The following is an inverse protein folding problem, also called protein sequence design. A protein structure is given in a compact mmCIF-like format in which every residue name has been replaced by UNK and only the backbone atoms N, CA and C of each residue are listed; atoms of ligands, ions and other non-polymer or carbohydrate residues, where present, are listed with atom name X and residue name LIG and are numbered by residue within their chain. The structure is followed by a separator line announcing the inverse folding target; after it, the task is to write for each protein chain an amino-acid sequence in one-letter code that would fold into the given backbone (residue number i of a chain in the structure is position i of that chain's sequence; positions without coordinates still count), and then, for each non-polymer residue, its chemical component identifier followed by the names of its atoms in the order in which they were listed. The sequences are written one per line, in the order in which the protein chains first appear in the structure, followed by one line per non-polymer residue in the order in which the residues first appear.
data_IF_264755951549
#
_entry.id   IF_264755951549
#
_cell.length_a   1.000
_cell.length_b   1.000
_cell.length_c   1.000
_cell.angle_alpha   90.00
_cell.angle_beta   90.00
_cell.angle_gamma   90.00
#
_symmetry.space_group_name_H-M   'P 1'
#
loop_
_entity.id
_entity.type
_entity.pdbx_description
1 polymer ?
#
# COMPACT_ATOMS: atom_id res chain seq x y z
N UNK A 1 -36.14 -64.19 -32.79
CA UNK A 1 -36.72 -62.69 -32.99
C UNK A 1 -35.26 -62.25 -31.60
N UNK A 2 -34.17 -62.08 -31.63
CA UNK A 2 -33.76 -61.27 -31.10
C UNK A 2 -34.07 -59.85 -31.08
N UNK A 3 -34.64 -59.13 -30.03
CA UNK A 3 -34.32 -57.85 -30.05
C UNK A 3 -33.12 -57.18 -29.93
N UNK A 4 -32.90 -55.96 -30.56
CA UNK A 4 -31.23 -54.92 -30.30
C UNK A 4 -31.34 -54.71 -29.15
N UNK A 5 -31.00 -54.79 -28.30
CA UNK A 5 -30.05 -54.19 -26.80
C UNK A 5 -29.33 -52.79 -27.62
N UNK A 6 -30.64 -51.71 -27.44
CA UNK A 6 -29.96 -50.34 -27.16
C UNK A 6 -29.16 -49.47 -26.50
N UNK A 7 -27.48 -49.71 -26.57
CA UNK A 7 -26.61 -49.06 -25.72
C UNK A 7 -26.47 -47.64 -26.46
N UNK A 8 -27.13 -46.85 -25.59
CA UNK A 8 -27.04 -45.45 -25.84
C UNK A 8 -26.79 -44.90 -24.47
N UNK A 9 -25.48 -44.40 -24.29
CA UNK A 9 -25.36 -43.16 -23.43
C UNK A 9 -24.08 -43.46 -22.50
N UNK A 10 -23.26 -44.67 -22.36
CA UNK A 10 -22.37 -44.71 -21.45
C UNK A 10 -20.52 -44.14 -21.55
N UNK A 11 -20.94 -44.06 -23.14
CA UNK A 11 -19.54 -43.57 -23.98
C UNK A 11 -19.14 -42.00 -24.00
N UNK A 12 -20.11 -41.32 -23.91
CA UNK A 12 -20.32 -39.68 -23.86
C UNK A 12 -19.77 -39.14 -22.68
N UNK A 13 -20.10 -39.94 -21.56
CA UNK A 13 -20.21 -39.06 -20.06
C UNK A 13 -18.92 -38.90 -19.91
N UNK A 14 -18.30 -40.24 -20.03
CA UNK A 14 -16.74 -40.34 -19.91
C UNK A 14 -15.76 -39.92 -19.90
N UNK A 15 -15.91 -39.22 -21.56
CA UNK A 15 -14.92 -38.28 -22.19
C UNK A 15 -15.32 -36.66 -21.94
N UNK A 16 -16.51 -36.71 -20.94
CA UNK A 16 -16.82 -35.03 -20.80
C UNK A 16 -15.73 -35.31 -19.27
N UNK A 17 -16.19 -35.91 -18.55
CA UNK A 17 -15.55 -36.23 -17.34
C UNK A 17 -14.13 -35.95 -17.23
N UNK A 18 -13.19 -37.07 -18.09
CA UNK A 18 -11.79 -37.07 -18.31
C UNK A 18 -11.39 -35.32 -18.43
N UNK A 19 -12.11 -34.71 -19.69
CA UNK A 19 -11.60 -33.61 -19.94
C UNK A 19 -11.58 -32.18 -18.87
N UNK A 20 -12.65 -32.77 -17.95
CA UNK A 20 -12.86 -31.31 -16.87
C UNK A 20 -11.72 -31.84 -16.11
N UNK A 21 -12.31 -32.94 -15.89
CA UNK A 21 -10.90 -33.18 -14.63
C UNK A 21 -9.32 -33.03 -14.82
N UNK A 22 -8.92 -33.30 -16.08
CA UNK A 22 -7.68 -32.13 -16.83
C UNK A 22 -7.54 -30.99 -17.02
N UNK A 23 -8.49 -30.22 -16.63
CA UNK A 23 -8.68 -28.48 -16.94
C UNK A 23 -8.72 -28.32 -15.76
N UNK A 24 -9.39 -29.01 -14.50
CA UNK A 24 -9.36 -28.91 -13.21
C UNK A 24 -7.31 -29.34 -12.54
N UNK A 25 -7.37 -30.04 -12.99
CA UNK A 25 -6.23 -30.36 -12.61
C UNK A 25 -4.46 -29.24 -13.08
N UNK A 26 -5.15 -29.28 -14.47
CA UNK A 26 -3.99 -28.10 -15.24
C UNK A 26 -4.08 -26.44 -14.54
N UNK A 27 -5.50 -26.41 -13.84
CA UNK A 27 -5.77 -24.80 -13.38
C UNK A 27 -5.44 -25.36 -11.78
N UNK A 28 -5.69 -26.32 -10.94
CA UNK A 28 -4.73 -26.52 -9.70
C UNK A 28 -2.93 -25.93 -10.01
N UNK A 29 -2.50 -26.82 -11.08
CA UNK A 29 -1.44 -26.75 -10.94
C UNK A 29 -0.34 -25.54 -10.75
N UNK A 30 -1.37 -24.53 -12.47
CA UNK A 30 -1.51 -23.02 -12.59
C UNK A 30 -1.56 -22.19 -11.44
N UNK A 31 -2.87 -22.52 -10.25
CA UNK A 31 -2.61 -21.95 -8.99
C UNK A 31 -1.89 -22.16 -7.97
N UNK A 32 -0.98 -23.39 -8.03
CA UNK A 32 0.13 -23.60 -7.13
C UNK A 32 1.59 -23.02 -7.70
N UNK A 33 1.37 -23.35 -8.78
CA UNK A 33 2.66 -22.30 -9.06
C UNK A 33 2.73 -21.36 -8.96
N UNK A 34 1.02 -20.43 -9.42
CA UNK A 34 1.31 -18.95 -8.82
C UNK A 34 1.45 -18.75 -7.41
N UNK A 35 0.80 -19.32 -6.29
CA UNK A 35 1.22 -19.43 -5.09
C UNK A 35 2.96 -19.64 -4.27
N UNK A 36 3.60 -20.46 -5.33
CA UNK A 36 4.74 -20.40 -4.77
C UNK A 36 5.74 -19.52 -5.54
N UNK A 37 5.77 -19.38 -6.67
CA UNK A 37 6.41 -18.51 -7.88
C UNK A 37 6.45 -17.06 -8.02
N UNK A 38 4.51 -16.75 -7.75
CA UNK A 38 4.27 -15.50 -7.53
C UNK A 38 5.02 -14.41 -6.53
N UNK A 39 5.58 -14.54 -5.50
CA UNK A 39 6.25 -13.63 -4.78
C UNK A 39 7.83 -13.78 -5.25
N UNK A 40 8.17 -14.74 -6.48
CA UNK A 40 9.59 -14.51 -7.17
C UNK A 40 9.48 -13.38 -8.20
N UNK A 41 8.24 -13.10 -8.92
CA UNK A 41 7.85 -12.45 -9.77
C UNK A 41 7.87 -11.30 -9.16
N UNK A 42 7.32 -10.61 -8.37
CA UNK A 42 7.81 -9.37 -7.53
C UNK A 42 8.48 -8.83 -6.78
N UNK A 43 9.39 -7.28 -7.25
CA UNK A 43 10.34 -6.71 -7.16
C UNK A 43 9.87 -5.74 -5.95
N UNK A 44 11.28 -5.23 -5.22
CA UNK A 44 10.76 -4.15 -4.13
C UNK A 44 10.63 -2.51 -5.24
N UNK A 45 9.64 -1.73 -5.31
CA UNK A 45 10.08 -0.30 -6.02
C UNK A 45 10.61 0.52 -5.08
N UNK A 46 12.07 0.90 -5.09
CA UNK A 46 12.75 1.64 -4.15
C UNK A 46 13.16 2.78 -5.04
N UNK A 47 12.42 2.86 -6.28
CA UNK A 47 12.16 4.13 -7.01
C UNK A 47 11.40 5.23 -6.56
N UNK A 48 10.50 4.87 -6.22
CA UNK A 48 9.55 5.74 -5.29
C UNK A 48 9.76 6.98 -4.11
N UNK A 49 10.31 8.04 -4.75
CA UNK A 49 10.60 8.98 -3.50
C UNK A 49 10.57 10.47 -3.73
N UNK A 50 10.81 11.12 -3.03
CA UNK A 50 10.54 12.88 -3.06
C UNK A 50 11.85 13.15 -3.86
N UNK A 51 11.33 14.08 -5.01
CA UNK A 51 12.02 14.46 -6.40
C UNK A 51 12.99 15.54 -5.32
N UNK A 52 14.78 15.81 -5.38
CA UNK A 52 15.01 16.61 -5.07
C UNK A 52 15.04 17.97 -5.41
N UNK A 53 14.25 18.34 -6.14
CA UNK A 53 13.73 19.75 -6.90
C UNK A 53 12.57 19.86 -5.96
N UNK A 54 11.70 19.21 -5.10
CA UNK A 54 10.87 19.99 -4.31
C UNK A 54 10.66 21.12 -3.39
N UNK A 55 10.08 22.07 -3.22
CA UNK A 55 10.59 23.25 -2.99
C UNK A 55 11.23 23.48 -1.43
N UNK A 56 10.47 22.41 -0.60
CA UNK A 56 10.97 22.28 1.17
C UNK A 56 12.44 21.47 0.98
N UNK A 57 12.28 20.53 0.27
CA UNK A 57 13.39 19.81 0.54
C UNK A 57 14.71 20.37 -0.45
N UNK A 58 14.27 21.01 -1.30
CA UNK A 58 15.38 21.77 -1.94
C UNK A 58 16.01 23.02 -1.26
N UNK A 59 15.38 23.96 -0.08
CA UNK A 59 15.03 24.62 0.86
C UNK A 59 16.02 24.33 2.06
N UNK A 60 15.91 23.04 2.25
CA UNK A 60 16.97 22.52 3.37
C UNK A 60 15.57 22.36 5.18
N UNK A 61 14.02 22.44 4.85
CA UNK A 61 13.63 22.37 5.39
C UNK A 61 13.26 21.10 6.09
N UNK A 62 13.01 20.25 4.59
CA UNK A 62 13.10 18.85 4.68
C UNK A 62 13.95 17.84 4.18
N UNK A 63 14.74 17.15 5.25
CA UNK A 63 15.45 15.91 5.34
C UNK A 63 15.02 14.76 4.75
N UNK A 64 15.91 14.03 4.08
CA UNK A 64 15.35 12.33 3.98
C UNK A 64 15.95 11.90 2.46
N UNK A 65 15.81 10.85 1.97
CA UNK A 65 15.06 9.64 3.12
C UNK A 65 16.32 9.20 4.46
N UNK A 66 15.39 9.07 5.68
CA UNK A 66 16.47 8.42 6.96
C UNK A 66 16.85 7.22 7.11
N UNK A 67 15.29 6.30 6.85
CA UNK A 67 15.35 5.27 6.58
C UNK A 67 14.64 4.80 5.72
N UNK A 68 15.04 3.16 5.08
CA UNK A 68 14.59 2.99 4.05
C UNK A 68 14.99 0.92 4.42
N UNK A 69 12.85 0.99 4.47
CA UNK A 69 12.90 -0.71 5.07
C UNK A 69 12.24 -1.43 3.66
N UNK A 70 12.43 -2.65 3.65
CA UNK A 70 11.85 -3.61 2.64
C UNK A 70 10.96 -4.90 3.50
N UNK A 71 9.92 -4.47 3.33
CA UNK A 71 8.78 -5.38 4.36
C UNK A 71 8.09 -6.28 3.09
N UNK A 72 8.23 -7.67 3.33
CA UNK A 72 6.63 -8.67 3.04
C UNK A 72 6.22 -8.86 3.81
N UNK A 73 5.42 -8.95 3.17
CA UNK A 73 3.61 -9.39 3.57
C UNK A 73 2.49 -10.85 2.49
N UNK A 74 1.92 -11.02 3.00
CA UNK A 74 1.00 -12.04 2.32
C UNK A 74 1.82 -13.30 2.10
N UNK A 75 2.75 -13.35 2.55
CA UNK A 75 4.00 -14.63 2.21
C UNK A 75 4.94 -14.85 0.93
N UNK A 76 5.07 -13.03 1.07
CA UNK A 76 5.49 -11.92 -0.20
C UNK A 76 4.91 -12.03 -1.38
N UNK A 77 3.66 -12.45 -1.42
CA UNK A 77 2.66 -11.41 -2.57
C UNK A 77 2.69 -10.20 -2.39
N UNK A 78 2.95 -9.27 -0.96
CA UNK A 78 2.86 -8.25 -0.98
C UNK A 78 4.15 -7.49 -0.63
N UNK A 79 5.02 -6.80 -1.24
CA UNK A 79 6.03 -6.21 -1.09
C UNK A 79 6.03 -4.62 -0.88
N UNK A 80 6.75 -4.14 -0.09
CA UNK A 80 6.40 -2.59 0.58
C UNK A 80 7.77 -2.32 0.53
N UNK A 81 7.93 -1.00 -0.51
CA UNK A 81 9.61 -0.25 0.22
C UNK A 81 8.72 0.89 1.22
N UNK A 82 9.37 1.26 1.92
CA UNK A 82 9.05 2.13 2.95
C UNK A 82 10.13 3.21 3.26
N UNK A 83 10.08 4.81 3.22
CA UNK A 83 11.40 5.52 3.20
C UNK A 83 10.60 6.81 4.15
N UNK A 84 11.89 7.29 4.89
CA UNK A 84 11.22 8.77 5.98
C UNK A 84 11.72 9.61 5.55
N UNK A 85 10.80 11.09 5.91
CA UNK A 85 11.15 12.13 5.79
C UNK A 85 11.21 13.04 7.16
N UNK A 86 11.68 13.53 7.46
CA UNK A 86 11.80 14.67 8.60
C UNK A 86 11.76 16.14 8.58
N UNK A 87 11.29 16.94 9.30
CA UNK A 87 11.41 18.30 8.95
C UNK A 87 12.55 18.93 9.67
N UNK A 88 13.43 19.78 9.41
CA UNK A 88 14.71 20.29 10.53
C UNK A 88 14.21 21.31 11.29
N UNK A 89 12.83 21.16 11.99
CA UNK A 89 12.25 22.59 12.94
C UNK A 89 12.22 21.50 14.47
N UNK A 90 12.66 20.59 14.45
CA UNK A 90 12.98 19.87 15.74
C UNK A 90 11.56 18.85 15.98
N UNK A 91 11.70 17.57 14.89
CA UNK A 91 10.92 16.78 15.43
C UNK A 91 9.16 17.04 15.26
N UNK A 92 9.14 17.84 14.71
CA UNK A 92 7.37 18.39 14.65
C UNK A 92 7.04 18.21 13.13
N UNK A 93 7.47 17.68 12.36
CA UNK A 93 7.05 17.15 10.91
C UNK A 93 7.67 15.36 10.24
N UNK A 94 6.80 14.64 10.44
CA UNK A 94 7.40 13.51 9.43
C UNK A 94 6.48 13.07 8.43
N UNK A 95 6.86 12.88 7.56
CA UNK A 95 6.53 11.86 6.22
C UNK A 95 6.89 10.48 5.71
N UNK A 96 6.28 9.86 6.01
CA UNK A 96 6.51 8.38 5.82
C UNK A 96 5.91 7.85 3.83
N UNK A 97 6.57 7.36 3.15
CA UNK A 97 6.44 7.26 1.82
C UNK A 97 6.20 5.39 1.86
N UNK A 98 4.91 5.14 1.29
CA UNK A 98 5.30 3.49 1.03
C UNK A 98 4.61 2.91 -0.56
N UNK A 99 5.49 2.31 -0.99
CA UNK A 99 5.55 1.93 -2.13
C UNK A 99 5.08 0.15 -1.92
N UNK A 100 4.16 -0.04 -3.08
CA UNK A 100 3.41 -1.32 -2.63
C UNK A 100 3.32 -2.02 -3.91
N UNK A 101 3.59 -3.15 -3.95
CA UNK A 101 4.06 -3.63 -5.20
C UNK A 101 3.42 -5.12 -4.88
N UNK A 102 2.28 -5.55 -5.37
CA UNK A 102 1.90 -6.41 -5.78
C UNK A 102 1.14 -7.38 -7.43
N UNK A 103 1.27 -8.67 -7.31
CA UNK A 103 0.71 -9.16 -9.01
C UNK A 103 -0.34 -8.99 -9.08
N UNK A 104 -1.50 -8.81 -7.91
CA UNK A 104 -2.76 -9.33 -8.18
C UNK A 104 -3.65 -7.47 -7.53
N UNK A 105 -4.09 -6.96 -8.18
CA UNK A 105 -4.87 -5.87 -7.48
C UNK A 105 -5.20 -5.53 -5.83
N UNK A 106 -4.83 -4.71 -5.21
CA UNK A 106 -5.01 -5.15 -3.52
C UNK A 106 -6.64 -5.23 -3.11
N UNK A 107 -7.66 -4.65 -4.24
CA UNK A 107 -9.21 -4.72 -4.54
C UNK A 107 -9.39 -6.12 -4.37
N UNK A 108 -7.77 -7.60 -5.11
CA UNK A 108 -8.50 -8.87 -4.91
C UNK A 108 -7.78 -9.25 -3.93
N UNK A 109 -6.59 -8.51 -2.75
CA UNK A 109 -6.34 -9.15 -1.89
C UNK A 109 -7.35 -8.76 -0.86
N UNK A 110 -8.32 -8.01 -0.83
CA UNK A 110 -9.04 -7.11 0.06
C UNK A 110 -9.78 -5.95 -0.10
N UNK A 111 -10.51 -5.58 1.01
CA UNK A 111 -10.97 -3.97 0.47
C UNK A 111 -9.47 -3.13 0.42
N UNK A 112 -9.66 -2.57 -0.59
CA UNK A 112 -8.15 -1.41 -0.87
C UNK A 112 -8.33 -0.44 0.72
N UNK A 113 -9.44 0.42 1.09
CA UNK A 113 -9.68 0.83 1.79
C UNK A 113 -8.99 0.46 3.23
N UNK A 114 -9.77 -0.82 3.93
CA UNK A 114 -9.29 -1.49 4.87
C UNK A 114 -7.62 -1.73 5.47
N UNK A 115 -7.02 -1.99 3.58
CA UNK A 115 -5.39 -2.60 3.77
C UNK A 115 -4.62 -1.17 4.14
N UNK A 116 -5.19 0.22 3.50
CA UNK A 116 -4.49 1.87 3.73
C UNK A 116 -4.83 1.68 5.12
N UNK A 117 -6.21 1.94 5.53
CA UNK A 117 -6.28 2.42 6.72
C UNK A 117 -4.97 1.49 7.61
N UNK A 118 -5.34 0.14 7.28
CA UNK A 118 -4.96 -1.01 8.57
C UNK A 118 -3.12 -0.60 8.22
N UNK A 119 -2.53 0.29 7.22
CA UNK A 119 -1.12 0.53 6.87
C UNK A 119 -0.95 1.69 7.77
N UNK A 120 -1.78 2.93 7.90
CA UNK A 120 -1.40 3.75 8.45
C UNK A 120 -1.38 3.75 9.86
N UNK A 121 -2.34 2.97 10.55
CA UNK A 121 -2.60 2.48 11.68
C UNK A 121 -1.12 1.43 12.37
N UNK A 122 -0.71 0.67 11.61
CA UNK A 122 0.56 0.16 12.13
C UNK A 122 1.94 0.58 11.83
N UNK A 123 1.65 2.00 10.84
CA UNK A 123 2.92 2.95 10.71
C UNK A 123 2.59 3.87 12.18
N UNK A 124 1.08 4.53 12.63
CA UNK A 124 1.20 5.19 13.73
C UNK A 124 1.44 4.60 15.28
N UNK A 125 1.35 3.34 15.30
CA UNK A 125 1.61 2.12 16.45
C UNK A 125 3.55 1.93 16.83
N UNK A 126 3.65 2.45 15.32
CA UNK A 126 5.58 2.35 15.10
C UNK A 126 5.95 3.73 15.71
N UNK A 127 4.89 5.09 15.77
CA UNK A 127 5.45 5.97 16.14
C UNK A 127 4.94 6.42 17.48
N UNK A 128 4.56 5.29 18.01
CA UNK A 128 3.83 5.67 19.53
C UNK A 128 2.53 6.47 19.07
N UNK A 129 1.22 6.24 18.46
CA UNK A 129 0.54 7.24 18.42
C UNK A 129 -0.72 6.34 18.09
N UNK A 130 -1.32 6.85 18.92
CA UNK A 130 -3.09 6.67 18.89
C UNK A 130 -3.90 7.26 18.02
N UNK A 131 -4.39 6.87 17.39
CA UNK A 131 -5.21 7.65 16.09
C UNK A 131 -6.88 7.60 16.71
N UNK A 132 -7.23 8.95 16.62
CA UNK A 132 -8.40 9.28 17.03
C UNK A 132 -9.83 8.62 15.91
N UNK A 133 -10.75 9.26 15.68
CA UNK A 133 -11.61 8.93 14.91
C UNK A 133 -11.15 9.66 13.08
N UNK A 134 -10.94 9.31 12.36
CA UNK A 134 -10.65 9.99 10.85
C UNK A 134 -11.98 10.20 9.96
N UNK A 135 -11.49 10.83 9.03
CA UNK A 135 -12.47 11.52 8.25
C UNK A 135 -11.91 11.22 6.49
N UNK A 136 -12.42 10.22 5.70
CA UNK A 136 -12.08 10.21 4.14
C UNK A 136 -12.43 11.80 4.14
N UNK A 137 -11.71 12.71 3.15
CA UNK A 137 -11.56 13.85 2.24
C UNK A 137 -12.26 13.59 1.28
N UNK A 138 -13.19 14.42 0.33
CA UNK A 138 -13.72 14.26 -0.81
C UNK A 138 -13.18 15.66 -1.54
N UNK A 139 -11.88 16.03 -1.03
CA UNK A 139 -10.87 17.49 -1.81
C UNK A 139 -10.23 16.64 -2.67
N UNK A 140 -10.06 17.43 -3.77
CA UNK A 140 -9.25 17.06 -5.12
C UNK A 140 -8.12 18.02 -5.50
N UNK A 141 -7.27 17.59 -5.42
CA UNK A 141 -5.50 18.31 -5.30
C UNK A 141 -5.13 17.77 -6.52
N UNK A 142 -5.22 19.08 -7.55
CA UNK A 142 -5.06 18.48 -9.22
C UNK A 142 -3.32 18.58 -9.24
N UNK A 143 -2.77 18.35 -8.49
CA UNK A 143 -1.36 18.57 -8.29
C UNK A 143 -0.79 16.67 -8.48
N UNK A 144 -2.20 15.89 -8.10
CA UNK A 144 -1.79 14.32 -7.52
C UNK A 144 -2.70 13.96 -8.65
N UNK A 145 -2.22 12.36 -9.06
CA UNK A 145 -2.96 11.46 -9.99
C UNK A 145 -4.59 11.68 -9.24
N UNK A 146 -5.65 11.47 -10.31
CA UNK A 146 -6.90 11.56 -10.49
C UNK A 146 -7.97 10.44 -9.15
N UNK A 147 -7.10 9.60 -9.03
CA UNK A 147 -7.62 8.47 -7.96
C UNK A 147 -6.92 8.61 -6.77
N UNK A 148 -6.55 9.66 -6.62
CA UNK A 148 -5.82 9.79 -4.76
C UNK A 148 -7.12 9.95 -3.74
N UNK A 149 -6.85 9.15 -3.14
CA UNK A 149 -7.51 9.32 -1.73
C UNK A 149 -7.17 9.88 -0.82
N UNK A 150 -7.81 10.88 -0.06
CA UNK A 150 -7.03 11.62 1.13
C UNK A 150 -7.78 11.21 2.07
N UNK A 151 -7.31 10.86 2.95
CA UNK A 151 -7.71 10.71 4.80
C UNK A 151 -7.00 11.28 5.91
N UNK A 152 -8.04 12.18 6.51
CA UNK A 152 -7.68 13.09 7.96
C UNK A 152 -8.08 12.21 9.11
N UNK A 153 -6.54 12.24 9.91
CA UNK A 153 -6.87 11.69 11.55
C UNK A 153 -6.59 12.71 12.25
N UNK A 154 -6.77 13.17 13.44
CA UNK A 154 -5.94 13.56 14.72
C UNK A 154 -5.34 12.20 15.82
N UNK A 155 -4.35 12.45 15.91
CA UNK A 155 -3.47 11.51 16.58
C UNK A 155 -3.27 12.39 18.26
N UNK A 156 -2.97 11.45 19.22
CA UNK A 156 -2.55 11.35 20.58
C UNK A 156 -1.15 10.50 20.85
N UNK A 157 -0.44 11.20 21.55
CA UNK A 157 0.64 10.04 21.69
C UNK A 157 0.25 8.87 22.90
N UNK A 158 0.97 7.91 22.82
CA UNK A 158 0.09 6.63 23.66
C UNK A 158 0.55 7.00 24.98
N UNK A 159 -0.74 6.40 25.90
CA UNK A 159 0.10 6.54 27.27
C UNK A 159 1.53 5.76 28.00
N UNK A 160 2.05 4.84 27.43
CA UNK A 160 3.21 4.23 27.61
C UNK A 160 4.81 4.51 26.54
N UNK A 161 4.39 5.50 26.36
CA UNK A 161 5.01 5.74 25.11
C UNK A 161 6.95 5.91 25.88
N UNK A 162 7.72 5.16 24.62
CA UNK A 162 9.65 5.73 25.15
C UNK A 162 9.82 6.94 25.23
N UNK A 163 10.79 7.47 25.66
CA UNK A 163 11.13 8.60 25.78
C UNK A 163 12.40 9.17 24.18
N UNK A 164 11.77 7.80 23.63
CA UNK A 164 12.69 8.03 22.32
C UNK A 164 11.68 8.01 21.14
N UNK A 165 10.44 8.32 21.24
CA UNK A 165 9.20 8.41 20.30
C UNK A 165 9.89 9.71 19.60
N UNK A 166 9.57 9.67 18.22
CA UNK A 166 9.60 11.09 17.48
C UNK A 166 8.90 12.43 17.76
N UNK A 167 7.79 12.14 18.29
CA UNK A 167 6.73 13.14 18.79
C UNK A 167 7.00 12.88 20.09
N UNK A 168 7.78 12.11 21.23
CA UNK A 168 8.23 12.28 22.66
C UNK A 168 8.02 13.56 23.11
N UNK A 169 8.57 14.52 22.62
CA UNK A 169 9.24 15.90 23.21
C UNK A 169 7.39 16.55 22.75
N UNK A 170 6.52 16.57 22.26
CA UNK A 170 4.91 17.06 22.20
C UNK A 170 4.23 16.24 22.68
N UNK A 171 4.30 15.63 24.10
CA UNK A 171 3.43 15.31 25.15
C UNK A 171 1.79 15.34 25.07
N UNK A 172 1.68 16.55 25.11
CA UNK A 172 0.38 16.97 25.42
C UNK A 172 -0.05 17.93 23.90
N UNK A 173 0.46 17.73 22.68
CA UNK A 173 0.26 18.54 21.62
C UNK A 173 -0.63 17.48 20.30
N UNK A 174 -1.58 17.91 19.25
CA UNK A 174 -2.18 17.22 18.76
C UNK A 174 -1.47 16.57 17.65
N UNK A 175 -1.27 15.87 16.95
CA UNK A 175 -0.76 15.26 15.85
C UNK A 175 -1.59 15.28 14.80
N UNK A 176 -1.88 16.23 13.87
CA UNK A 176 -2.07 16.20 12.82
C UNK A 176 -1.62 14.90 12.05
N UNK A 177 -2.59 14.02 11.39
CA UNK A 177 -2.17 12.84 10.57
C UNK A 177 -3.04 13.15 9.25
N UNK A 178 -2.49 13.42 7.99
CA UNK A 178 -3.12 13.31 6.56
C UNK A 178 -2.35 12.16 5.77
N UNK A 179 -2.88 11.40 5.29
CA UNK A 179 -2.74 9.95 4.57
C UNK A 179 -3.14 10.73 2.24
N UNK A 180 -2.68 10.50 2.19
CA UNK A 180 -2.47 10.68 0.40
C UNK A 180 -2.55 8.86 -0.07
N UNK A 181 -3.30 8.47 -0.81
CA UNK A 181 -3.09 7.29 -1.27
C UNK A 181 -3.67 7.07 -2.98
N UNK A 182 -2.75 6.67 -3.69
CA UNK A 182 -2.95 6.34 -5.63
C UNK A 182 -2.49 5.02 -5.59
N UNK A 183 -3.39 4.83 -6.85
CA UNK A 183 -2.41 3.30 -7.66
C UNK A 183 -2.41 3.65 -8.67
N UNK A 184 -0.78 3.45 -9.31
CA UNK A 184 -0.32 3.64 -10.65
C UNK A 184 -0.94 2.12 -11.36
N UNK A 185 -1.91 2.57 -12.36
CA UNK A 185 -2.26 1.27 -13.02
C UNK A 185 -1.22 1.11 -13.97
N UNK A 186 -1.39 0.16 -14.72
CA UNK A 186 -0.20 -0.33 -15.45
C UNK A 186 -0.92 -0.41 -16.96
N UNK A 187 -0.15 0.23 -17.72
CA UNK A 187 -0.65 1.24 -19.08
C UNK A 187 -0.53 -0.30 -20.03
N UNK A 188 0.08 -1.20 -20.04
CA UNK A 188 0.93 -1.83 -21.47
C UNK A 188 1.49 -3.29 -21.04
N UNK A 189 1.64 -3.81 -20.23
CA UNK A 189 1.68 -5.11 -19.79
C UNK A 189 1.59 -5.96 -19.67
N UNK A 190 1.42 -7.69 -20.02
CA UNK A 190 0.93 -8.87 -20.04
C UNK A 190 1.45 -9.15 -18.69
N UNK A 191 2.44 -8.83 -17.39
CA UNK A 191 2.47 -8.96 -16.57
C UNK A 191 3.13 -7.97 -15.59
N UNK A 192 2.70 -6.95 -15.42
CA UNK A 192 2.71 -5.45 -15.20
C UNK A 192 1.92 -5.79 -12.92
N UNK A 193 2.92 -5.34 -12.22
CA UNK A 193 2.12 -4.95 -10.84
C UNK A 193 1.84 -3.83 -10.32
N UNK A 194 0.02 -3.84 -10.58
CA UNK A 194 -0.15 -2.51 -9.89
C UNK A 194 1.01 -2.26 -8.77
N UNK A 195 1.13 -0.89 -8.88
CA UNK A 195 1.60 0.19 -7.65
C UNK A 195 0.81 0.79 -7.04
N UNK A 196 0.25 0.63 -5.69
CA UNK A 196 -0.49 1.36 -4.55
C UNK A 196 0.87 1.94 -3.58
N UNK A 197 0.94 3.94 -4.03
CA UNK A 197 1.54 4.61 -3.20
C UNK A 197 0.95 5.19 -1.97
N UNK A 198 1.08 5.12 -1.05
CA UNK A 198 0.44 5.51 0.38
C UNK A 198 1.84 6.85 0.84
N UNK A 199 1.21 8.01 1.02
CA UNK A 199 2.40 8.44 1.51
C UNK A 199 1.50 8.95 3.00
N UNK A 200 2.01 9.18 4.06
CA UNK A 200 1.73 9.44 5.53
C UNK A 200 2.20 10.78 5.82
N UNK A 201 1.25 12.29 6.18
CA UNK A 201 2.22 12.78 6.71
C UNK A 201 1.67 13.10 8.03
N UNK A 202 2.75 13.57 8.85
CA UNK A 202 2.42 13.70 10.49
C UNK A 202 2.91 14.96 11.27
N UNK A 203 2.57 15.53 11.69
CA UNK A 203 2.50 16.67 12.35
C UNK A 203 1.82 17.67 13.53
N UNK A 204 2.83 18.47 14.26
CA UNK A 204 2.19 18.97 15.16
C UNK A 204 1.33 20.39 15.01
N UNK A 205 1.74 20.96 13.86
CA UNK A 205 0.84 21.86 13.05
C UNK A 205 0.35 21.97 12.19
N UNK A 206 -0.32 22.63 10.95
CA UNK A 206 -0.96 22.59 10.26
C UNK A 206 -0.09 23.07 9.17
N UNK A 207 1.07 24.11 9.19
CA UNK A 207 1.42 24.25 8.49
C UNK A 207 2.99 23.35 7.60
N UNK A 208 3.40 22.52 8.71
CA UNK A 208 4.01 21.47 8.46
C UNK A 208 3.39 20.18 7.32
N UNK A 209 2.25 20.10 7.74
CA UNK A 209 1.05 19.04 6.82
C UNK A 209 1.27 19.80 5.74
N UNK A 210 1.16 21.40 5.70
CA UNK A 210 0.78 21.91 3.97
C UNK A 210 2.02 21.49 3.48
N UNK A 211 3.47 21.68 3.88
CA UNK A 211 4.87 21.43 3.46
C UNK A 211 5.07 19.87 3.00
N UNK A 212 4.12 18.92 3.99
CA UNK A 212 4.43 17.76 3.86
C UNK A 212 3.70 17.46 2.43
N UNK A 213 2.34 17.85 2.36
CA UNK A 213 1.81 17.96 1.02
C UNK A 213 2.47 17.86 0.10
N UNK A 214 3.03 19.41 -0.32
CA UNK A 214 3.99 19.66 -1.07
C UNK A 214 5.27 18.72 -1.53
N UNK A 215 5.19 17.83 -0.43
CA UNK A 215 6.37 17.09 -1.14
C UNK A 215 5.95 16.04 -1.37
N UNK A 216 4.70 15.43 -1.34
CA UNK A 216 3.98 14.31 -1.68
C UNK A 216 3.20 14.79 -3.31
N UNK A 217 3.41 16.05 -3.62
CA UNK A 217 2.83 16.40 -4.78
C UNK A 217 4.17 16.11 -5.29
N UNK A 218 5.50 15.78 -5.00
CA UNK A 218 6.52 15.87 -5.84
C UNK A 218 7.35 13.83 -5.66
N UNK A 219 6.69 13.47 -5.30
CA UNK A 219 6.20 11.88 -5.05
C UNK A 219 6.45 11.09 -6.69
N UNK A 220 7.73 10.75 -6.73
CA UNK A 220 7.42 9.41 -8.36
C UNK A 220 8.55 8.56 -8.46
#
# INVERSE_FOLDING_TARGET
MEEPELRIGGWVQEKKRGKIRRIFSFLLIVIIGLLIGGPLLIDYNDNVDVQDNSLYKKAGVWHGPFDQENIKEFNGHLKISKKTYESSDGYSGKLIVLSLSSLISLDLLGNKQDIIVNKVKTEMDKEELELNTGKILTEINENLPRNTEIYQWEATIAEDTSENGFFSKHEHEKIFVKTFSWTNECSNAVLCSPETIICIALATNLDNIDQATELIENVG
#
